data_IF_292535298301
#
_entry.id   IF_292535298301
#
_cell.length_a   1.000
_cell.length_b   1.000
_cell.length_c   1.000
_cell.angle_alpha   90.00
_cell.angle_beta   90.00
_cell.angle_gamma   90.00
#
_symmetry.space_group_name_H-M   'P 1'
#
loop_
_entity.id
_entity.type
_entity.pdbx_description
1 polymer ?
#
# COMPACT_ATOMS: atom_id res chain seq x y z
N UNK A 1 -4.58 3.04 -28.61
CA UNK A 1 -3.25 3.53 -28.13
C UNK A 1 -3.95 4.03 -26.78
N UNK A 2 -3.96 3.26 -25.99
CA UNK A 2 -4.92 3.43 -24.75
C UNK A 2 -4.44 2.95 -23.37
N UNK A 3 -2.68 2.39 -23.76
CA UNK A 3 -2.46 1.45 -22.21
C UNK A 3 -1.61 2.13 -21.82
N UNK A 4 -0.23 2.97 -21.88
CA UNK A 4 0.18 3.44 -20.99
C UNK A 4 -0.01 4.78 -19.87
N UNK A 5 -1.51 5.34 -20.21
CA UNK A 5 -1.47 6.36 -19.43
C UNK A 5 -2.36 5.78 -18.37
N UNK A 6 -3.72 4.20 -18.82
CA UNK A 6 -3.98 3.83 -17.71
C UNK A 6 -3.10 2.97 -16.77
N UNK A 7 -2.04 2.71 -17.31
CA UNK A 7 -1.23 2.06 -15.89
C UNK A 7 -0.31 2.84 -15.32
N UNK A 8 -0.25 4.23 -15.55
CA UNK A 8 0.14 4.97 -14.69
C UNK A 8 -0.45 5.75 -13.82
N UNK A 9 -1.89 5.66 -14.37
CA UNK A 9 -2.86 6.37 -13.06
C UNK A 9 -2.95 4.86 -12.26
N UNK A 10 -3.36 3.57 -13.02
CA UNK A 10 -3.86 2.94 -11.90
C UNK A 10 -2.60 2.70 -10.87
N UNK A 11 -1.13 2.98 -11.31
CA UNK A 11 -0.02 2.82 -10.52
C UNK A 11 -0.39 4.24 -9.00
N UNK A 12 -0.63 5.56 -9.54
CA UNK A 12 -0.90 6.26 -8.48
C UNK A 12 -1.94 6.07 -7.67
N UNK A 13 -2.69 5.39 -8.35
CA UNK A 13 -4.49 5.13 -7.42
C UNK A 13 -3.40 4.06 -6.45
N UNK A 14 -3.36 3.13 -6.94
CA UNK A 14 -2.82 1.85 -6.01
C UNK A 14 -1.60 2.48 -4.58
N UNK A 15 -0.56 3.41 -5.14
CA UNK A 15 0.20 4.27 -4.12
C UNK A 15 -0.57 4.80 -3.16
N UNK A 16 -1.85 6.22 -3.63
CA UNK A 16 -2.58 6.87 -2.87
C UNK A 16 -3.41 6.18 -1.74
N UNK A 17 -3.94 4.93 -2.36
CA UNK A 17 -5.05 3.99 -1.67
C UNK A 17 -3.39 3.65 -0.41
N UNK A 18 -2.72 3.35 -0.73
CA UNK A 18 -1.87 2.34 0.11
C UNK A 18 -1.94 3.85 1.76
N UNK A 19 -1.35 4.44 1.06
CA UNK A 19 -0.84 6.06 2.12
C UNK A 19 -1.82 6.65 3.00
N UNK A 20 -3.45 6.66 2.49
CA UNK A 20 -4.44 6.86 2.81
C UNK A 20 -4.65 5.61 4.22
N UNK A 21 -4.48 4.68 3.43
CA UNK A 21 -4.92 3.44 4.23
C UNK A 21 -4.28 3.19 5.43
N UNK A 22 -2.36 3.61 5.35
CA UNK A 22 -1.47 3.77 6.25
C UNK A 22 -1.68 5.02 7.33
N UNK A 23 -2.23 6.04 6.77
CA UNK A 23 -2.21 6.97 7.30
C UNK A 23 -3.69 7.02 8.32
N UNK A 24 -4.76 6.50 7.64
CA UNK A 24 -6.00 6.14 9.04
C UNK A 24 -5.98 5.26 9.83
N UNK A 25 -4.74 4.40 9.65
CA UNK A 25 -4.20 3.33 11.16
C UNK A 25 -3.13 3.67 11.92
N UNK A 26 -2.58 4.68 11.63
CA UNK A 26 -0.99 5.04 12.03
C UNK A 26 -1.47 6.39 12.51
N UNK A 27 -1.00 6.44 13.76
CA UNK A 27 -0.50 7.82 14.66
C UNK A 27 0.68 7.99 14.04
N UNK A 28 0.24 8.94 12.72
CA UNK A 28 1.79 9.68 11.90
C UNK A 28 3.43 9.77 13.03
N UNK A 29 2.45 10.99 13.60
CA UNK A 29 3.46 11.38 14.82
C UNK A 29 4.55 11.09 16.05
N UNK A 30 3.06 9.88 16.54
CA UNK A 30 3.80 9.11 17.81
C UNK A 30 4.01 7.49 17.10
N UNK A 31 4.14 7.59 15.64
CA UNK A 31 4.73 5.93 15.18
C UNK A 31 3.49 4.74 15.33
N UNK A 32 2.85 4.87 16.17
CA UNK A 32 2.16 4.11 16.94
C UNK A 32 0.51 3.88 16.08
N UNK A 33 -0.02 2.45 15.92
CA UNK A 33 -1.27 2.05 15.93
C UNK A 33 -2.11 2.82 16.38
N UNK A 34 -2.76 3.16 15.69
CA UNK A 34 -4.53 3.60 16.67
C UNK A 34 -5.07 2.62 17.34
N UNK A 35 -4.92 1.43 16.84
CA UNK A 35 -5.47 -0.06 17.50
C UNK A 35 -4.11 -0.90 18.21
N UNK A 36 -4.67 -1.39 18.94
CA UNK A 36 -3.91 -3.06 19.54
C UNK A 36 -3.97 -3.72 18.70
N UNK A 37 -5.18 -3.85 18.11
CA UNK A 37 -5.47 -4.80 16.98
C UNK A 37 -4.70 -4.68 15.54
N UNK A 38 -4.38 -3.27 15.66
CA UNK A 38 -3.40 -3.01 13.97
C UNK A 38 -2.84 -4.09 13.54
N UNK A 39 -2.32 -4.49 14.57
CA UNK A 39 -1.17 -5.58 13.75
C UNK A 39 -1.63 -6.96 13.43
N UNK A 40 -2.55 -7.09 13.60
CA UNK A 40 -3.61 -8.27 12.91
C UNK A 40 -4.97 -8.23 11.90
N UNK A 41 -4.82 -6.41 11.71
CA UNK A 41 -5.30 -6.31 10.66
C UNK A 41 -4.58 -5.82 9.29
N UNK A 42 -3.19 -5.47 9.65
CA UNK A 42 -2.17 -4.72 8.57
C UNK A 42 -1.81 -6.32 8.09
N UNK A 43 -2.01 -7.68 8.81
CA UNK A 43 -1.62 -8.80 7.86
C UNK A 43 -2.52 -9.27 7.17
N UNK A 44 -4.11 -9.14 6.63
CA UNK A 44 -5.06 -9.52 6.37
C UNK A 44 -5.46 -8.43 4.98
N UNK A 45 -4.55 -7.51 5.16
CA UNK A 45 -4.49 -6.43 3.71
C UNK A 45 -3.29 -6.60 2.88
N UNK A 46 -4.04 -7.91 1.84
CA UNK A 46 -2.56 -7.93 0.97
C UNK A 46 -2.20 -6.60 0.18
N UNK A 47 -0.92 -6.69 -0.44
CA UNK A 47 -0.11 -7.73 -0.23
C UNK A 47 1.53 -8.14 0.36
N UNK A 48 1.75 -6.23 0.87
CA UNK A 48 2.57 -6.23 1.82
C UNK A 48 2.21 -4.93 2.56
N UNK A 49 1.79 -5.19 3.40
CA UNK A 49 1.28 -4.11 4.43
C UNK A 49 2.31 -4.66 5.96
N UNK A 50 2.50 -5.36 5.74
CA UNK A 50 3.58 -6.41 6.50
C UNK A 50 4.80 -5.44 7.04
N UNK A 51 5.26 -4.95 8.90
CA UNK A 51 6.22 -4.75 9.16
C UNK A 51 6.49 -3.55 9.54
N UNK A 52 5.24 -2.12 9.77
CA UNK A 52 5.30 -0.99 9.63
C UNK A 52 5.31 -0.76 11.38
N UNK A 53 4.59 -1.21 12.21
CA UNK A 53 4.32 -1.12 13.48
C UNK A 53 4.85 -1.73 14.71
N UNK A 54 5.98 -2.55 14.67
CA UNK A 54 6.49 -2.94 15.71
C UNK A 54 7.98 -2.43 15.81
N UNK A 55 8.30 -1.96 14.65
CA UNK A 55 10.11 -2.00 14.49
C UNK A 55 9.94 -0.38 15.30
N UNK A 56 11.03 -0.36 16.26
CA UNK A 56 11.53 0.88 17.33
C UNK A 56 12.79 1.68 16.18
N UNK A 57 12.74 1.21 14.97
CA UNK A 57 13.88 2.31 14.07
C UNK A 57 13.00 2.37 12.81
N UNK A 58 13.16 4.23 12.75
CA UNK A 58 12.13 5.08 12.04
C UNK A 58 13.18 5.14 10.51
N UNK A 59 13.78 4.57 10.68
CA UNK A 59 14.93 3.78 9.19
C UNK A 59 14.14 2.95 8.47
N UNK A 60 13.79 2.00 9.28
CA UNK A 60 12.85 0.99 8.78
C UNK A 60 11.70 1.32 8.26
N UNK A 61 10.98 1.95 9.04
CA UNK A 61 9.35 1.83 8.89
C UNK A 61 9.00 3.33 7.68
N UNK A 62 9.89 4.09 6.92
CA UNK A 62 10.21 4.55 6.20
C UNK A 62 10.34 3.78 5.15
N UNK A 63 11.25 3.21 5.08
CA UNK A 63 11.70 2.39 3.90
C UNK A 63 10.68 1.34 3.42
N UNK A 64 10.18 0.51 4.83
CA UNK A 64 9.00 -0.12 4.59
C UNK A 64 7.81 0.19 3.74
N UNK A 65 7.91 1.65 4.01
CA UNK A 65 6.49 2.78 3.81
C UNK A 65 6.51 2.79 2.47
N UNK A 66 7.65 3.37 2.07
CA UNK A 66 8.02 3.57 0.51
C UNK A 66 7.96 1.98 -0.22
N UNK A 67 8.21 0.97 0.27
CA UNK A 67 8.07 -0.22 -0.31
C UNK A 67 6.73 -0.67 -0.81
N UNK A 68 6.18 -0.26 0.51
CA UNK A 68 4.56 -0.95 0.59
C UNK A 68 3.63 0.05 -0.16
N UNK A 69 4.26 1.14 -0.09
CA UNK A 69 3.62 2.50 -1.54
C UNK A 69 3.83 1.77 -2.45
N UNK A 70 4.83 1.43 -2.82
CA UNK A 70 5.25 1.09 -4.33
C UNK A 70 4.14 -0.35 -4.78
N UNK A 71 4.58 -1.03 -4.29
CA UNK A 71 3.88 -2.22 -4.34
C UNK A 71 2.53 -2.44 -4.33
N UNK A 72 2.14 -1.75 -3.72
CA UNK A 72 0.24 -1.26 -3.88
C UNK A 72 0.24 -1.05 -5.37
N UNK A 73 1.09 0.42 -5.82
CA UNK A 73 0.86 0.67 -6.94
C UNK A 73 1.05 -0.38 -8.09
N UNK A 74 2.33 -1.44 -7.95
CA UNK A 74 2.13 -2.13 -8.75
C UNK A 74 1.18 -2.97 -8.73
N UNK A 75 1.16 -3.60 -8.19
CA UNK A 75 -0.71 -4.66 -7.53
C UNK A 75 -1.61 -4.06 -8.47
N UNK A 76 -1.63 -2.75 -8.49
CA UNK A 76 -3.12 -1.55 -9.09
C UNK A 76 -2.65 -1.91 -10.87
N UNK A 77 -1.14 -2.12 -11.00
CA UNK A 77 -1.23 -2.08 -12.58
C UNK A 77 -1.80 -3.95 -12.62
N UNK A 78 -1.42 -4.99 -11.87
CA UNK A 78 -1.54 -6.11 -12.31
C UNK A 78 -2.90 -6.10 -12.32
N UNK A 79 -3.49 -5.60 -11.32
CA UNK A 79 -5.48 -5.61 -11.61
C UNK A 79 -5.69 -5.17 -12.81
N UNK A 80 -5.27 -4.04 -13.03
CA UNK A 80 -5.77 -3.50 -14.54
C UNK A 80 -5.73 -4.14 -15.60
N UNK A 81 -4.42 -4.53 -15.60
CA UNK A 81 -4.03 -5.86 -16.60
C UNK A 81 -4.64 -7.15 -16.57
N UNK A 82 -5.11 -8.23 -15.52
CA UNK A 82 -6.22 -8.51 -15.62
C UNK A 82 -7.60 -8.52 -15.97
N UNK A 83 -7.83 -6.92 -15.38
CA UNK A 83 -9.16 -6.97 -15.75
C UNK A 83 -9.28 -6.49 -17.15
N UNK A 84 -8.42 -6.13 -17.82
CA UNK A 84 -8.19 -5.49 -19.26
C UNK A 84 -8.41 -7.03 -19.93
N UNK A 85 -7.58 -8.04 -19.38
CA UNK A 85 -8.08 -9.80 -20.07
C UNK A 85 -9.19 -10.51 -19.51
N UNK A 86 -10.22 -10.05 -18.82
CA UNK A 86 -11.62 -10.96 -18.45
C UNK A 86 -12.30 -9.90 -18.86
N UNK A 87 -12.35 -8.49 -19.35
CA UNK A 87 -13.67 -7.48 -20.14
C UNK A 87 -13.13 -8.18 -21.32
N UNK A 88 -12.21 -8.26 -21.97
CA UNK A 88 -12.07 -8.03 -23.11
C UNK A 88 -12.68 -9.90 -24.12
#
# INVERSE_FOLDING_TARGET
>A
MRSSSNYKLAFWVGFAIHVIFVWTRTRILDMECINPSCTTHLIADMPLSILYLPMPNVIIIIASFTLGSLLWGLYFIGLLWALEKVIK
#
